data_IF_535895491663
#
_entry.id   IF_535895491663
#
_cell.length_a   1.000
_cell.length_b   1.000
_cell.length_c   1.000
_cell.angle_alpha   90.00
_cell.angle_beta   90.00
_cell.angle_gamma   90.00
#
_symmetry.space_group_name_H-M   'P 1'
#
loop_
_entity.id
_entity.type
_entity.pdbx_description
1 polymer ?
#
# COMPACT_ATOMS: atom_id res chain seq x y z
N UNK A 1 49.64 -79.01 34.82
CA UNK A 1 49.64 -77.79 35.36
C UNK A 1 49.85 -76.68 34.58
N UNK A 2 48.63 -75.86 34.85
CA UNK A 2 48.08 -74.91 34.56
C UNK A 2 48.89 -73.52 34.34
N UNK A 3 48.68 -73.48 33.15
CA UNK A 3 49.39 -71.57 32.69
C UNK A 3 48.08 -71.17 32.37
N UNK A 4 47.79 -69.78 32.93
CA UNK A 4 46.31 -68.81 32.51
C UNK A 4 47.41 -67.92 31.77
N UNK A 5 46.43 -68.24 30.61
CA UNK A 5 46.30 -67.27 29.73
C UNK A 5 45.27 -66.09 29.76
N UNK A 6 45.72 -64.65 30.44
CA UNK A 6 44.47 -63.48 30.18
C UNK A 6 44.31 -62.98 28.90
N UNK A 7 43.41 -62.79 28.24
CA UNK A 7 42.45 -62.24 27.20
C UNK A 7 43.41 -61.42 26.85
N UNK A 8 44.47 -60.53 26.16
CA UNK A 8 44.38 -59.44 25.90
C UNK A 8 43.65 -58.57 24.32
N UNK A 9 42.50 -57.32 24.89
CA UNK A 9 41.90 -56.66 24.16
C UNK A 9 43.03 -55.95 23.02
N UNK A 10 42.98 -56.69 21.99
CA UNK A 10 43.50 -56.02 20.94
C UNK A 10 42.53 -55.10 20.31
N UNK A 11 42.81 -53.96 20.70
CA UNK A 11 42.12 -52.77 20.38
C UNK A 11 43.30 -52.23 18.97
N UNK A 12 43.05 -52.63 17.91
CA UNK A 12 43.42 -52.26 16.58
C UNK A 12 42.79 -50.66 16.44
N UNK A 13 43.96 -50.02 16.90
CA UNK A 13 43.98 -48.32 16.46
C UNK A 13 44.14 -48.90 14.63
N UNK A 14 42.95 -48.36 14.52
CA UNK A 14 43.00 -47.95 12.40
C UNK A 14 43.41 -46.83 12.40
N UNK A 15 45.11 -46.79 12.32
CA UNK A 15 45.48 -45.62 11.59
C UNK A 15 44.95 -45.44 10.56
N UNK A 16 43.83 -44.29 10.72
CA UNK A 16 43.68 -43.82 9.25
C UNK A 16 44.35 -42.79 8.58
N UNK A 17 44.67 -43.05 7.53
CA UNK A 17 45.83 -41.62 6.96
C UNK A 17 44.83 -40.66 6.94
N UNK A 18 45.39 -39.51 7.36
CA UNK A 18 44.76 -38.13 7.39
C UNK A 18 44.81 -37.23 6.17
N UNK A 19 45.54 -37.85 4.86
CA UNK A 19 45.60 -36.77 3.91
C UNK A 19 44.18 -37.97 3.03
N UNK A 20 43.80 -39.01 3.48
CA UNK A 20 42.28 -39.94 3.11
C UNK A 20 41.17 -38.97 3.57
N UNK A 21 40.61 -38.41 4.53
CA UNK A 21 39.94 -37.48 5.48
C UNK A 21 39.41 -36.80 4.29
N UNK A 22 37.96 -36.98 3.78
CA UNK A 22 37.50 -35.81 3.34
C UNK A 22 35.90 -35.04 4.28
N UNK A 23 36.96 -33.79 4.23
CA UNK A 23 35.72 -32.28 4.76
C UNK A 23 34.39 -31.85 3.87
N UNK A 24 33.48 -31.98 4.43
CA UNK A 24 32.19 -31.67 4.04
C UNK A 24 31.56 -30.32 4.36
N UNK A 25 31.95 -28.79 3.87
CA UNK A 25 31.47 -28.15 4.49
C UNK A 25 29.90 -27.78 4.47
N UNK A 26 29.61 -26.67 4.80
CA UNK A 26 28.62 -26.10 5.14
C UNK A 26 27.50 -25.87 3.46
N UNK A 27 28.51 -25.83 2.46
CA UNK A 27 27.52 -25.69 1.13
C UNK A 27 28.00 -27.20 0.41
N UNK A 28 28.19 -27.82 1.19
CA UNK A 28 28.01 -29.44 0.45
C UNK A 28 29.69 -29.53 -0.32
N UNK A 29 30.50 -28.84 -0.22
CA UNK A 29 31.79 -29.24 -1.00
C UNK A 29 32.66 -29.65 -0.29
N UNK A 30 33.47 -30.51 -0.92
CA UNK A 30 34.39 -31.67 -0.19
C UNK A 30 35.61 -30.83 -0.53
N UNK A 31 36.18 -30.97 0.66
CA UNK A 31 38.13 -30.58 1.17
C UNK A 31 38.87 -31.52 1.78
N UNK A 32 40.27 -31.28 1.26
CA UNK A 32 41.04 -32.67 2.10
C UNK A 32 41.16 -31.74 3.16
N UNK A 33 41.15 -32.65 4.54
CA UNK A 33 41.85 -32.20 5.80
C UNK A 33 42.67 -31.81 5.44
N UNK A 34 42.79 -30.74 6.69
CA UNK A 34 43.99 -29.78 7.58
C UNK A 34 44.11 -29.77 8.92
N UNK A 35 44.68 -30.10 9.57
CA UNK A 35 44.95 -30.33 10.91
C UNK A 35 45.49 -28.79 11.57
N UNK A 36 45.96 -28.04 10.56
CA UNK A 36 45.84 -26.33 10.88
C UNK A 36 45.20 -25.75 11.04
N UNK A 37 43.72 -26.02 10.37
CA UNK A 37 42.24 -24.95 10.76
C UNK A 37 42.28 -25.09 11.71
N UNK A 38 42.08 -26.78 12.38
CA UNK A 38 41.47 -26.86 13.85
C UNK A 38 42.60 -26.14 14.90
N UNK A 39 43.68 -26.45 14.63
CA UNK A 39 45.05 -25.65 15.76
C UNK A 39 45.17 -24.12 15.49
N UNK A 40 44.68 -23.07 14.30
CA UNK A 40 44.60 -22.13 14.28
C UNK A 40 43.29 -21.39 15.23
N UNK A 41 42.00 -22.31 15.26
CA UNK A 41 41.06 -22.27 15.14
C UNK A 41 40.91 -22.40 16.93
N UNK A 42 41.87 -23.72 17.79
CA UNK A 42 42.07 -23.19 19.17
C UNK A 42 42.79 -22.26 19.32
N UNK A 43 43.98 -22.12 18.71
CA UNK A 43 45.07 -20.78 19.31
C UNK A 43 44.66 -19.34 19.18
N UNK A 44 43.52 -19.05 18.25
CA UNK A 44 42.47 -18.14 18.30
C UNK A 44 41.58 -17.85 19.77
N UNK A 45 41.43 -19.03 20.18
CA UNK A 45 40.53 -18.56 21.04
C UNK A 45 41.50 -18.98 22.93
N UNK A 46 42.71 -19.07 22.87
CA UNK A 46 43.66 -19.21 23.84
C UNK A 46 44.23 -17.65 23.90
N UNK A 47 44.57 -17.02 22.47
CA UNK A 47 45.07 -15.74 21.95
C UNK A 47 43.38 -14.46 23.17
N UNK A 48 41.68 -14.86 22.48
CA UNK A 48 40.98 -14.08 23.19
C UNK A 48 40.49 -14.16 24.73
N UNK A 49 41.37 -15.30 25.21
CA UNK A 49 41.51 -15.21 26.63
C UNK A 49 42.71 -14.94 27.98
N UNK A 50 43.66 -14.16 26.74
CA UNK A 50 44.62 -13.82 26.90
C UNK A 50 45.93 -14.97 27.56
N UNK A 51 45.68 -16.22 27.22
CA UNK A 51 46.61 -17.25 27.13
C UNK A 51 47.78 -17.55 26.06
N UNK A 52 48.38 -16.82 25.86
CA UNK A 52 49.10 -16.85 24.85
C UNK A 52 50.54 -18.12 25.23
N UNK A 53 50.86 -18.59 23.86
CA UNK A 53 52.10 -19.75 24.14
C UNK A 53 51.63 -20.71 24.84
N UNK A 54 50.54 -21.30 24.65
CA UNK A 54 50.28 -22.82 25.03
C UNK A 54 50.34 -23.54 23.89
N UNK A 55 51.32 -23.42 23.23
CA UNK A 55 51.23 -24.33 21.83
C UNK A 55 50.98 -25.66 22.02
N UNK A 56 51.99 -26.09 22.79
CA UNK A 56 51.92 -27.49 23.48
C UNK A 56 50.40 -28.25 23.47
N UNK A 57 49.95 -27.27 24.66
CA UNK A 57 48.17 -27.57 24.84
C UNK A 57 47.27 -27.73 23.71
N UNK A 58 47.47 -26.63 22.60
CA UNK A 58 47.11 -26.65 21.40
C UNK A 58 47.16 -27.55 20.46
N UNK A 59 48.18 -28.17 20.78
CA UNK A 59 48.83 -29.20 19.91
C UNK A 59 47.98 -30.34 20.13
N UNK A 60 48.13 -31.00 21.62
CA UNK A 60 47.61 -31.97 22.30
C UNK A 60 45.99 -31.79 22.25
N UNK A 61 45.62 -31.04 22.07
CA UNK A 61 44.10 -30.63 21.95
C UNK A 61 43.67 -31.23 20.65
N UNK A 62 44.45 -30.49 19.96
CA UNK A 62 43.54 -30.94 17.95
C UNK A 62 44.48 -32.37 17.81
N UNK A 63 45.53 -32.84 18.55
CA UNK A 63 45.41 -34.10 18.16
C UNK A 63 44.00 -35.56 19.11
N UNK A 64 44.21 -34.66 20.05
CA UNK A 64 42.69 -35.41 20.44
C UNK A 64 41.71 -35.49 19.98
N UNK A 65 41.45 -34.22 19.23
CA UNK A 65 40.51 -34.01 18.59
C UNK A 65 40.37 -35.14 17.55
N UNK A 66 41.01 -35.01 16.59
CA UNK A 66 41.64 -36.37 15.22
C UNK A 66 41.56 -37.64 15.84
N UNK A 67 41.50 -37.74 17.27
CA UNK A 67 41.71 -39.02 17.44
C UNK A 67 40.61 -39.96 17.63
N UNK A 68 39.53 -38.64 17.88
CA UNK A 68 37.83 -39.27 17.42
C UNK A 68 37.19 -39.15 16.34
N UNK A 69 38.26 -39.02 14.88
CA UNK A 69 37.57 -39.64 13.70
C UNK A 69 37.33 -40.76 13.62
N UNK A 70 36.28 -41.35 13.40
CA UNK A 70 35.76 -42.38 13.53
C UNK A 70 35.46 -42.86 11.73
N UNK A 71 35.56 -41.90 11.04
CA UNK A 71 35.13 -42.07 8.97
C UNK A 71 35.79 -41.12 8.51
N UNK A 72 35.94 -41.51 7.31
CA UNK A 72 36.80 -41.01 5.84
C UNK A 72 36.71 -39.79 5.59
N UNK A 73 35.22 -39.47 5.91
CA UNK A 73 34.33 -37.87 5.68
C UNK A 73 33.91 -37.38 6.98
N UNK A 74 34.16 -36.27 7.36
CA UNK A 74 33.38 -35.88 8.48
C UNK A 74 33.29 -34.06 8.48
N UNK A 75 32.28 -34.04 8.76
CA UNK A 75 31.62 -32.40 8.74
C UNK A 75 32.11 -31.61 9.59
N UNK A 76 32.32 -30.30 9.20
CA UNK A 76 32.87 -28.76 10.07
C UNK A 76 32.35 -29.06 11.20
N UNK A 77 30.66 -28.93 11.19
CA UNK A 77 29.94 -28.98 12.30
C UNK A 77 30.49 -29.83 13.17
N UNK A 78 30.44 -31.11 13.06
CA UNK A 78 30.86 -32.77 13.65
C UNK A 78 32.81 -32.34 14.70
N UNK A 79 33.73 -31.45 13.91
CA UNK A 79 34.93 -30.90 14.15
C UNK A 79 34.84 -29.82 15.12
N UNK A 80 34.00 -28.66 14.92
CA UNK A 80 33.41 -28.06 15.61
C UNK A 80 33.15 -28.16 16.89
N UNK A 81 32.22 -29.78 17.14
CA UNK A 81 31.64 -30.00 18.03
C UNK A 81 32.76 -30.88 19.19
N UNK A 82 33.36 -31.41 18.82
CA UNK A 82 34.51 -32.69 19.08
C UNK A 82 35.56 -31.54 19.74
N UNK A 83 35.94 -30.24 18.53
CA UNK A 83 37.02 -29.32 19.78
C UNK A 83 36.19 -28.29 20.73
N UNK A 84 34.75 -28.17 20.71
CA UNK A 84 34.22 -28.01 21.82
C UNK A 84 33.99 -28.89 22.93
N UNK A 85 33.91 -30.09 22.87
CA UNK A 85 33.90 -31.16 24.04
C UNK A 85 35.58 -31.24 24.36
N UNK A 86 36.50 -31.42 23.46
CA UNK A 86 38.05 -31.48 24.12
C UNK A 86 38.73 -30.19 24.96
N UNK A 87 38.25 -28.90 24.21
CA UNK A 87 38.37 -27.64 25.15
C UNK A 87 37.72 -27.40 26.45
N UNK A 88 36.09 -28.16 26.50
CA UNK A 88 35.47 -28.18 27.90
C UNK A 88 36.04 -29.07 28.97
N UNK A 89 36.71 -29.67 28.68
CA UNK A 89 37.90 -30.89 29.59
C UNK A 89 38.68 -30.74 29.87
N UNK A 90 39.53 -29.72 28.73
CA UNK A 90 40.55 -29.18 29.60
C UNK A 90 40.78 -27.44 29.97
N UNK A 91 40.13 -26.71 29.30
CA UNK A 91 40.26 -25.45 29.48
C UNK A 91 38.64 -24.55 29.80
N UNK A 92 38.31 -24.99 30.58
CA UNK A 92 36.88 -24.09 30.16
C UNK A 92 36.61 -22.84 29.56
N UNK A 93 36.99 -21.91 29.85
CA UNK A 93 37.29 -20.68 29.60
C UNK A 93 37.52 -20.26 29.02
N UNK A 94 38.94 -21.34 27.74
CA UNK A 94 38.94 -20.91 26.43
C UNK A 94 37.71 -21.53 25.74
N UNK A 95 37.10 -22.87 26.10
CA UNK A 95 35.95 -23.33 25.35
C UNK A 95 34.84 -22.71 25.37
N UNK A 96 34.87 -21.48 26.24
CA UNK A 96 33.38 -20.27 26.25
C UNK A 96 33.67 -19.39 25.22
N UNK A 97 34.91 -19.32 25.22
CA UNK A 97 35.26 -18.01 24.15
C UNK A 97 35.11 -18.68 22.83
N UNK A 98 35.52 -19.98 22.69
CA UNK A 98 35.26 -20.69 21.22
C UNK A 98 34.17 -21.01 20.94
N UNK A 99 32.71 -21.30 21.71
CA UNK A 99 31.85 -21.75 21.70
C UNK A 99 30.89 -20.14 21.04
N UNK A 100 31.26 -18.90 21.95
CA UNK A 100 30.89 -17.60 21.60
C UNK A 100 31.25 -16.75 19.90
N UNK A 101 32.28 -17.42 19.81
CA UNK A 101 32.98 -17.08 18.67
C UNK A 101 32.26 -18.04 17.94
N UNK A 102 32.14 -18.77 17.68
CA UNK A 102 31.29 -20.03 16.87
C UNK A 102 29.93 -19.59 16.89
N UNK A 103 29.30 -19.54 17.65
CA UNK A 103 27.61 -18.66 17.87
C UNK A 103 27.78 -17.40 16.66
N UNK A 104 28.68 -16.75 17.26
CA UNK A 104 28.51 -15.37 16.52
C UNK A 104 29.17 -15.64 15.35
N UNK A 105 29.89 -15.94 14.68
CA UNK A 105 30.23 -16.61 13.52
C UNK A 105 29.09 -17.19 12.44
N UNK A 106 27.88 -17.95 13.18
CA UNK A 106 26.89 -18.54 12.79
C UNK A 106 26.05 -17.69 12.34
N UNK A 107 25.66 -16.85 13.57
CA UNK A 107 24.58 -15.89 13.15
C UNK A 107 24.94 -14.77 12.31
N UNK A 108 26.21 -14.44 12.18
CA UNK A 108 26.78 -13.17 10.45
C UNK A 108 26.10 -14.15 9.29
N UNK A 109 26.71 -15.41 9.51
CA UNK A 109 26.36 -16.02 8.21
C UNK A 109 25.41 -15.73 7.92
N UNK A 110 24.57 -16.15 9.06
CA UNK A 110 22.83 -16.84 9.05
C UNK A 110 22.19 -15.55 8.27
N UNK A 111 22.65 -14.21 9.04
CA UNK A 111 22.61 -12.77 8.51
C UNK A 111 22.70 -12.32 7.06
N UNK A 112 23.77 -12.76 6.48
CA UNK A 112 24.45 -12.71 5.04
C UNK A 112 23.85 -13.34 4.30
N UNK A 113 23.50 -14.45 4.35
CA UNK A 113 22.54 -15.95 3.73
C UNK A 113 21.11 -15.04 3.27
N UNK A 114 20.55 -14.40 4.55
CA UNK A 114 19.19 -13.94 4.75
C UNK A 114 18.86 -13.06 3.86
N UNK A 115 19.92 -12.23 4.11
CA UNK A 115 20.05 -10.66 3.31
C UNK A 115 20.13 -11.21 1.89
N UNK A 116 21.13 -12.18 1.71
CA UNK A 116 21.58 -12.59 0.03
C UNK A 116 20.42 -13.27 -0.83
N UNK A 117 19.42 -14.19 0.28
CA UNK A 117 18.12 -14.72 -0.54
C UNK A 117 17.13 -13.33 -0.88
N UNK A 118 16.91 -12.67 0.04
CA UNK A 118 15.82 -11.32 -0.32
C UNK A 118 16.41 -10.91 -1.18
N UNK A 119 17.38 -10.02 -1.72
CA UNK A 119 18.16 -10.01 -2.91
C UNK A 119 18.16 -10.60 -4.31
N UNK A 120 18.78 -11.64 -4.15
CA UNK A 120 18.84 -12.68 -5.24
C UNK A 120 16.69 -12.90 -5.88
N UNK A 121 16.36 -13.28 -4.81
CA UNK A 121 14.74 -13.23 -5.05
C UNK A 121 14.50 -11.54 -5.57
N UNK A 122 14.57 -10.54 -4.88
CA UNK A 122 14.39 -9.58 -5.71
C UNK A 122 14.56 -9.09 -7.10
N UNK A 123 16.20 -9.62 -7.43
CA UNK A 123 16.88 -8.77 -8.96
C UNK A 123 16.42 -10.04 -9.44
N UNK A 124 16.06 -11.95 -9.24
CA UNK A 124 15.49 -12.79 -10.06
C UNK A 124 14.04 -12.40 -10.59
N UNK A 125 13.54 -11.53 -9.91
CA UNK A 125 12.15 -11.23 -10.35
C UNK A 125 11.51 -11.86 -11.86
N UNK A 126 11.29 -12.64 -12.17
CA UNK A 126 9.95 -12.88 -13.17
C UNK A 126 9.24 -12.35 -13.42
N UNK A 127 9.21 -11.58 -15.04
CA UNK A 127 8.37 -10.25 -15.58
C UNK A 127 6.94 -10.45 -15.14
N UNK A 128 6.61 -12.23 -15.30
CA UNK A 128 5.30 -12.62 -15.58
C UNK A 128 4.93 -13.62 -14.20
N UNK A 129 5.45 -13.78 -13.12
CA UNK A 129 4.96 -14.22 -11.77
C UNK A 129 4.00 -13.13 -11.38
N UNK A 130 2.46 -13.47 -11.59
CA UNK A 130 1.84 -13.00 -10.71
C UNK A 130 1.48 -12.83 -9.12
N UNK A 131 2.13 -13.45 -8.74
CA UNK A 131 2.52 -13.41 -6.93
C UNK A 131 3.21 -12.21 -7.05
N UNK A 132 3.82 -11.16 -7.85
CA UNK A 132 4.53 -9.82 -7.60
C UNK A 132 4.06 -8.99 -8.11
N UNK A 133 2.75 -9.24 -8.82
CA UNK A 133 1.82 -7.98 -9.29
C UNK A 133 1.58 -7.75 -8.08
N UNK A 134 1.70 -6.04 -7.77
CA UNK A 134 0.79 -5.12 -7.16
C UNK A 134 0.33 -3.84 -8.01
N UNK A 135 -1.11 -3.67 -7.92
CA UNK A 135 -2.05 -2.77 -8.60
C UNK A 135 -1.46 -1.40 -8.58
N UNK A 136 -0.68 -1.05 -7.33
CA UNK A 136 -0.42 0.19 -7.30
C UNK A 136 1.23 0.52 -7.00
N UNK A 137 1.83 -0.65 -7.16
CA UNK A 137 3.65 -0.41 -7.30
C UNK A 137 4.60 -1.44 -8.32
N UNK A 138 5.03 -0.94 -9.44
CA UNK A 138 5.73 -1.90 -9.91
C UNK A 138 7.04 -2.43 -9.32
N UNK A 139 7.01 -3.47 -9.05
CA UNK A 139 8.47 -4.15 -8.74
C UNK A 139 9.57 -4.49 -9.79
N UNK A 140 9.55 -4.06 -10.62
CA UNK A 140 10.13 -4.32 -11.80
C UNK A 140 10.69 -2.74 -12.15
N UNK A 141 10.49 -1.72 -11.67
CA UNK A 141 11.23 -0.53 -11.55
C UNK A 141 12.22 -0.51 -9.97
N UNK A 142 13.33 0.05 -10.46
CA UNK A 142 14.73 0.62 -9.91
C UNK A 142 13.55 0.63 -8.01
N UNK A 143 13.17 1.92 -8.03
CA UNK A 143 12.50 2.62 -6.89
C UNK A 143 11.53 1.34 -6.49
N UNK A 144 10.61 0.56 -6.86
CA UNK A 144 10.07 -0.73 -6.58
C UNK A 144 10.53 -1.78 -5.86
N UNK A 145 11.69 -2.46 -6.67
CA UNK A 145 13.21 -3.01 -6.12
C UNK A 145 13.32 -2.54 -4.75
N UNK A 146 14.02 -1.09 -4.85
CA UNK A 146 14.32 -0.84 -3.22
C UNK A 146 13.61 -0.73 -2.08
N UNK A 147 12.15 -0.47 -2.62
CA UNK A 147 10.84 -0.34 -1.43
C UNK A 147 10.72 -1.73 -0.83
N UNK A 148 10.77 -2.78 -2.17
CA UNK A 148 10.48 -4.18 -1.86
C UNK A 148 11.27 -4.73 -0.95
N UNK A 149 13.24 -4.50 -0.98
CA UNK A 149 14.24 -4.32 -0.06
C UNK A 149 13.69 -4.01 1.04
N UNK A 150 13.36 -2.58 1.35
CA UNK A 150 13.41 -2.25 2.43
C UNK A 150 12.34 -2.86 3.17
N UNK A 151 10.84 -3.14 2.30
CA UNK A 151 9.85 -3.89 3.35
C UNK A 151 10.18 -5.39 3.80
N UNK A 152 11.10 -5.99 3.05
CA UNK A 152 11.54 -7.65 3.47
C UNK A 152 12.74 -7.46 4.58
N UNK A 153 13.62 -6.62 4.82
CA UNK A 153 14.12 -6.24 6.17
C UNK A 153 13.42 -5.68 7.06
N UNK A 154 12.42 -4.84 6.68
CA UNK A 154 11.53 -4.58 7.96
C UNK A 154 10.33 -5.27 9.02
N UNK A 155 10.22 -6.13 7.85
CA UNK A 155 9.37 -7.54 8.00
C UNK A 155 9.98 -8.34 9.33
N UNK A 156 11.22 -8.58 8.57
CA UNK A 156 12.58 -9.29 9.39
C UNK A 156 12.88 -8.83 10.78
N UNK A 157 13.30 -7.41 10.73
CA UNK A 157 13.50 -6.65 11.65
C UNK A 157 12.54 -6.93 13.10
N UNK A 158 11.21 -6.67 12.45
CA UNK A 158 10.01 -6.31 12.88
C UNK A 158 9.76 -7.82 14.26
N UNK A 159 10.34 -9.45 13.28
CA UNK A 159 9.81 -10.28 13.59
C UNK A 159 10.76 -10.45 14.96
N UNK A 160 12.18 -10.13 14.42
CA UNK A 160 13.50 -10.83 15.67
C UNK A 160 13.64 -9.59 16.66
N UNK A 161 12.68 -8.53 16.53
CA UNK A 161 13.31 -7.75 17.53
C UNK A 161 12.39 -6.69 18.25
N UNK A 162 10.84 -6.58 17.23
CA UNK A 162 9.98 -5.47 18.57
C UNK A 162 8.78 -6.79 18.53
N UNK A 163 8.42 -7.55 17.86
CA UNK A 163 7.46 -8.55 18.35
C UNK A 163 7.84 -9.09 19.63
N UNK A 164 6.90 -9.38 20.48
CA UNK A 164 7.18 -10.43 21.45
C UNK A 164 7.12 -11.74 20.69
N UNK A 165 8.04 -12.84 21.25
CA UNK A 165 8.67 -14.18 20.76
C UNK A 165 6.70 -15.11 19.92
N UNK A 166 6.10 -14.96 20.80
CA UNK A 166 4.95 -15.89 20.81
C UNK A 166 3.85 -15.36 19.71
N UNK A 167 3.78 -14.22 19.61
CA UNK A 167 3.19 -13.46 18.74
C UNK A 167 3.83 -13.36 17.29
N UNK A 168 4.94 -13.15 16.85
CA UNK A 168 5.80 -13.82 15.60
C UNK A 168 5.51 -15.02 15.41
N UNK A 169 5.92 -16.34 16.38
CA UNK A 169 5.71 -17.77 16.14
C UNK A 169 3.99 -17.89 15.61
N UNK A 170 3.11 -17.15 16.67
CA UNK A 170 1.69 -17.37 16.26
C UNK A 170 1.75 -16.99 14.20
N UNK A 171 1.87 -15.51 14.00
CA UNK A 171 2.12 -15.04 12.55
C UNK A 171 2.84 -16.00 11.68
N UNK A 172 3.69 -16.25 12.19
CA UNK A 172 4.01 -17.17 10.90
C UNK A 172 4.05 -18.72 11.01
N UNK A 173 3.32 -19.61 12.14
CA UNK A 173 2.58 -20.56 12.24
C UNK A 173 0.78 -20.41 11.35
N UNK A 174 0.48 -18.90 11.07
CA UNK A 174 -0.33 -18.54 10.48
C UNK A 174 -1.68 -18.63 11.46
N UNK A 175 -2.08 -18.71 13.04
CA UNK A 175 -2.56 -18.64 13.73
C UNK A 175 -3.40 -17.24 13.83
N UNK A 176 -2.54 -16.46 13.91
CA UNK A 176 -2.49 -15.12 13.32
C UNK A 176 -2.56 -14.35 12.43
N UNK A 177 -2.54 -13.15 11.71
CA UNK A 177 -2.26 -12.29 11.05
C UNK A 177 -2.30 -10.71 11.27
N UNK A 178 -0.67 -10.34 11.31
CA UNK A 178 -0.31 -9.34 11.49
C UNK A 178 -0.15 -8.69 9.56
N UNK A 179 -1.06 -7.39 10.06
CA UNK A 179 -0.85 -6.91 8.54
C UNK A 179 -0.10 -5.62 8.32
N UNK A 180 0.58 -5.59 7.28
CA UNK A 180 1.36 -4.27 7.24
C UNK A 180 3.19 -4.97 8.06
N UNK A 181 3.40 -5.63 8.55
CA UNK A 181 4.25 -6.08 9.37
C UNK A 181 5.50 -5.30 9.33
N UNK A 182 5.88 -4.68 7.70
CA UNK A 182 7.43 -3.71 7.43
C UNK A 182 7.29 -2.59 7.48
N UNK A 183 5.69 -1.85 8.08
CA UNK A 183 5.31 -0.51 8.52
C UNK A 183 5.07 -0.38 9.96
N UNK A 184 5.15 -1.34 10.82
CA UNK A 184 4.51 -1.65 11.98
C UNK A 184 6.26 -0.68 13.48
N UNK A 185 7.43 -0.75 12.73
CA UNK A 185 8.31 -0.07 13.17
C UNK A 185 8.20 1.28 13.18
N UNK A 186 7.61 1.70 11.98
CA UNK A 186 7.01 3.35 11.77
C UNK A 186 6.15 3.74 12.50
N UNK A 187 5.11 3.00 13.04
CA UNK A 187 4.25 3.29 14.18
C UNK A 187 2.82 4.61 13.44
N UNK A 188 2.90 4.13 11.80
CA UNK A 188 1.95 4.74 11.09
C UNK A 188 1.10 3.98 11.21
N UNK A 189 -0.41 5.47 11.00
CA UNK A 189 -1.74 4.44 11.05
C UNK A 189 -1.67 3.48 9.70
N UNK A 190 -2.73 2.89 9.19
CA UNK A 190 -3.28 1.82 8.30
C UNK A 190 -4.52 2.55 7.76
N UNK A 191 -4.89 2.49 7.13
CA UNK A 191 -6.85 2.39 6.31
C UNK A 191 -6.90 3.83 6.65
N UNK A 192 -7.27 4.60 6.46
CA UNK A 192 -8.00 5.87 6.72
C UNK A 192 -9.23 6.29 5.96
N UNK A 193 -9.97 7.21 6.41
CA UNK A 193 -11.20 7.66 6.01
C UNK A 193 -11.00 9.25 6.15
N UNK A 194 -11.20 9.99 4.85
CA UNK A 194 -11.62 11.56 5.00
C UNK A 194 -12.70 11.90 5.01
N UNK A 195 -12.88 13.12 5.75
CA UNK A 195 -14.19 13.77 6.17
C UNK A 195 -13.42 15.25 5.72
N UNK A 196 -13.92 15.15 3.71
CA UNK A 196 -13.71 16.08 3.01
C UNK A 196 -14.32 17.66 3.26
N UNK A 197 -15.68 17.45 4.24
CA UNK A 197 -16.46 18.71 4.80
C UNK A 197 -15.45 19.47 5.32
N UNK A 198 -14.62 19.08 7.02
CA UNK A 198 -14.21 19.57 7.59
C UNK A 198 -13.00 19.86 6.94
N UNK A 199 -12.01 19.62 5.94
CA UNK A 199 -10.92 19.72 5.41
C UNK A 199 -11.15 20.67 4.57
N UNK A 200 -12.00 20.97 3.65
CA UNK A 200 -12.67 21.80 3.23
C UNK A 200 -13.21 23.18 3.52
N UNK A 201 -13.54 23.34 4.98
CA UNK A 201 -14.38 24.37 5.79
C UNK A 201 -13.07 24.63 6.09
N UNK A 202 -12.38 23.72 6.38
CA UNK A 202 -11.14 24.88 7.25
C UNK A 202 -9.83 25.36 6.32
N UNK A 203 -9.77 24.79 5.62
CA UNK A 203 -8.85 24.42 4.71
C UNK A 203 -7.37 23.34 5.38
N UNK A 204 -6.39 22.65 4.72
CA UNK A 204 -5.61 22.26 5.37
C UNK A 204 -3.80 22.93 5.11
N UNK A 205 -2.77 22.19 6.00
CA UNK A 205 -1.77 22.54 5.69
C UNK A 205 -1.02 21.08 5.19
N UNK A 206 -0.08 21.19 4.05
CA UNK A 206 0.42 20.42 4.00
C UNK A 206 1.96 20.81 4.34
N UNK A 207 3.33 19.98 3.88
CA UNK A 207 4.18 19.50 4.18
C UNK A 207 5.03 21.41 3.66
N UNK A 208 4.64 21.89 2.46
CA UNK A 208 4.76 22.93 1.57
C UNK A 208 3.81 23.90 1.36
N UNK A 209 3.03 24.02 1.81
CA UNK A 209 1.70 25.07 1.92
C UNK A 209 0.62 24.76 2.12
N UNK A 210 -0.28 25.72 3.05
CA UNK A 210 -1.76 26.35 2.92
C UNK A 210 -2.59 25.78 2.33
N UNK A 211 -3.76 25.09 1.82
CA UNK A 211 -4.80 24.82 1.11
C UNK A 211 -6.28 25.63 1.61
N UNK A 212 -6.79 26.55 1.06
CA UNK A 212 -7.78 27.13 1.50
C UNK A 212 -9.32 26.46 0.65
N UNK A 213 -10.19 26.78 1.40
CA UNK A 213 -11.48 26.35 0.62
C UNK A 213 -11.88 26.46 -1.06
N UNK A 214 -12.08 25.49 -1.65
CA UNK A 214 -12.05 24.99 -2.88
C UNK A 214 -13.72 26.01 -3.53
N UNK A 215 -13.62 26.26 -4.59
CA UNK A 215 -14.62 27.19 -4.72
C UNK A 215 -15.05 26.69 -6.45
N UNK A 216 -15.20 25.83 -6.98
CA UNK A 216 -15.41 24.73 -7.92
C UNK A 216 -15.33 23.42 -8.12
N UNK A 217 -16.00 22.73 -8.55
CA UNK A 217 -16.10 21.10 -8.74
C UNK A 217 -14.90 21.05 -9.20
N UNK A 218 -13.57 21.87 -10.04
CA UNK A 218 -12.47 21.53 -10.56
C UNK A 218 -11.45 21.18 -9.21
N UNK A 219 -11.34 22.30 -8.33
CA UNK A 219 -10.81 22.59 -7.07
C UNK A 219 -11.20 21.32 -6.25
N UNK A 220 -12.75 21.37 -6.27
CA UNK A 220 -13.19 20.14 -5.25
C UNK A 220 -12.20 18.95 -5.53
N UNK A 221 -12.23 18.70 -6.78
CA UNK A 221 -11.61 17.12 -7.24
C UNK A 221 -10.31 17.39 -6.84
N UNK A 222 -9.73 18.26 -7.91
CA UNK A 222 -7.75 18.49 -7.44
C UNK A 222 -7.51 17.86 -6.02
N UNK A 223 -8.57 19.02 -5.28
CA UNK A 223 -7.77 19.20 -3.80
C UNK A 223 -7.98 17.61 -3.03
N UNK A 224 -8.96 17.21 -3.45
CA UNK A 224 -9.27 15.93 -3.72
C UNK A 224 -8.27 14.94 -3.35
N UNK A 225 -7.84 14.79 -4.42
CA UNK A 225 -6.60 14.21 -5.51
C UNK A 225 -5.17 14.56 -4.34
N UNK A 226 -5.21 16.03 -3.86
CA UNK A 226 -4.13 15.97 -3.23
C UNK A 226 -4.00 15.61 -2.14
N UNK A 227 -4.99 15.53 -1.49
CA UNK A 227 -5.42 15.38 -0.17
C UNK A 227 -4.48 13.55 0.23
N UNK A 228 -5.16 12.71 -1.30
CA UNK A 228 -5.19 11.47 -1.10
C UNK A 228 -3.18 10.87 -1.24
N UNK A 229 -2.70 11.87 -2.26
CA UNK A 229 -1.09 12.03 -2.66
C UNK A 229 -0.41 12.50 -2.11
N UNK A 230 -0.58 13.59 -0.80
CA UNK A 230 0.04 14.37 0.00
C UNK A 230 -0.14 13.11 1.40
N UNK A 231 -1.34 12.52 1.91
CA UNK A 231 -1.10 11.76 2.89
C UNK A 231 -0.56 10.20 2.46
N UNK A 232 -0.59 9.91 0.94
CA UNK A 232 0.18 8.97 0.93
C UNK A 232 1.89 8.16 1.60
N UNK A 233 2.42 10.03 1.55
CA UNK A 233 3.77 9.90 2.18
C UNK A 233 3.76 9.81 3.58
N UNK A 234 2.76 9.99 4.17
CA UNK A 234 2.40 10.26 5.41
C UNK A 234 1.73 8.70 6.41
N UNK A 235 1.39 7.85 5.68
CA UNK A 235 0.60 6.59 6.19
C UNK A 235 1.18 5.58 5.26
N UNK A 236 0.26 4.17 5.85
CA UNK A 236 0.43 3.05 5.02
C UNK A 236 -0.60 2.48 4.68
N UNK A 237 -1.25 1.83 3.64
CA UNK A 237 -2.81 1.42 3.39
C UNK A 237 -3.61 2.42 2.65
N UNK A 238 -4.66 1.21 2.66
CA UNK A 238 -5.81 2.16 1.71
C UNK A 238 -6.32 3.66 2.05
N UNK A 239 -6.84 4.48 1.83
CA UNK A 239 -7.22 5.51 2.05
C UNK A 239 -8.78 5.52 1.12
N UNK A 240 -9.70 6.54 1.72
CA UNK A 240 -11.10 6.67 1.28
C UNK A 240 -11.67 7.53 1.41
N UNK A 241 -12.62 8.06 0.79
CA UNK A 241 -13.92 9.07 0.74
C UNK A 241 -14.75 8.41 0.94
N UNK A 242 -15.54 8.06 2.28
CA UNK A 242 -17.17 7.68 2.13
C UNK A 242 -17.85 8.06 1.88
N UNK A 243 -18.47 9.18 1.69
CA UNK A 243 -19.20 9.92 0.99
C UNK A 243 -19.15 11.40 0.10
N UNK A 244 -18.39 10.77 -1.13
CA UNK A 244 -18.03 11.24 -2.44
C UNK A 244 -18.80 12.11 -2.94
N UNK A 245 -20.21 11.69 -3.22
CA UNK A 245 -21.00 12.47 -3.96
C UNK A 245 -21.62 13.78 -3.33
N UNK A 246 -21.54 13.62 -1.45
CA UNK A 246 -22.22 14.68 -0.83
C UNK A 246 -21.42 15.59 -0.76
N UNK A 247 -19.97 14.87 -1.01
CA UNK A 247 -18.73 16.00 -0.72
C UNK A 247 -18.63 17.11 -1.98
N UNK A 248 -18.63 16.11 -3.01
CA UNK A 248 -18.46 16.83 -4.36
C UNK A 248 -19.85 18.05 -4.65
N UNK A 249 -21.07 17.45 -4.21
CA UNK A 249 -21.91 18.19 -4.09
C UNK A 249 -22.04 19.82 -4.37
N UNK A 250 -21.43 20.16 -2.97
CA UNK A 250 -21.01 21.50 -2.79
C UNK A 250 -19.97 22.29 -4.11
N UNK A 251 -19.69 20.67 -4.57
CA UNK A 251 -18.67 22.20 -5.38
C UNK A 251 -19.17 21.81 -6.50
N UNK A 252 -20.08 21.31 -7.00
CA UNK A 252 -21.05 21.39 -8.26
C UNK A 252 -21.87 22.78 -8.38
N UNK A 253 -22.81 22.42 -6.94
CA UNK A 253 -23.52 23.85 -6.47
C UNK A 253 -22.39 25.27 -6.72
N UNK A 254 -21.49 25.40 -6.05
CA UNK A 254 -20.52 26.28 -6.55
C UNK A 254 -20.10 27.06 -7.87
N UNK A 255 -20.00 25.56 -8.54
CA UNK A 255 -19.41 25.92 -9.94
C UNK A 255 -20.76 26.41 -10.80
N UNK A 256 -22.25 26.05 -10.62
CA UNK A 256 -23.20 26.34 -11.05
C UNK A 256 -23.61 27.65 -10.96
N UNK A 257 -23.16 28.47 -9.67
CA UNK A 257 -23.74 29.74 -8.85
C UNK A 257 -22.47 30.61 -9.56
N UNK A 258 -21.21 30.39 -10.32
CA UNK A 258 -20.50 30.79 -10.86
C UNK A 258 -20.89 31.21 -12.19
N UNK A 259 -21.19 30.41 -12.95
CA UNK A 259 -21.73 29.78 -14.27
C UNK A 259 -22.99 30.58 -14.26
N UNK A 260 -24.33 30.66 -13.58
CA UNK A 260 -25.59 31.70 -13.89
C UNK A 260 -24.50 32.96 -13.74
N UNK A 261 -24.11 33.43 -12.68
CA UNK A 261 -23.45 34.81 -12.79
C UNK A 261 -22.70 34.88 -13.94
N UNK A 262 -21.84 34.69 -14.33
CA UNK A 262 -20.76 34.88 -15.36
C UNK A 262 -21.89 35.06 -16.90
N UNK A 263 -22.82 34.52 -16.95
CA UNK A 263 -23.90 34.20 -17.89
C UNK A 263 -24.41 35.56 -18.06
N UNK A 264 -25.21 35.61 -16.30
CA UNK A 264 -26.49 36.33 -16.26
C UNK A 264 -25.64 37.96 -16.37
N UNK A 265 -24.48 38.36 -15.79
CA UNK A 265 -23.71 39.35 -16.15
C UNK A 265 -23.56 39.44 -17.47
N UNK A 266 -23.26 38.96 -18.11
CA UNK A 266 -22.66 38.96 -19.41
C UNK A 266 -24.08 39.52 -20.67
N UNK A 267 -24.69 38.48 -20.31
CA UNK A 267 -26.90 39.27 -20.25
C UNK A 267 -26.65 40.76 -20.06
N UNK A 268 -26.71 41.19 -18.80
CA UNK A 268 -26.94 42.11 -18.98
C UNK A 268 -26.53 43.19 -19.22
N UNK A 269 -25.03 43.58 -19.42
CA UNK A 269 -23.94 43.92 -19.58
C UNK A 269 -24.53 44.38 -21.64
N UNK A 270 -25.02 43.39 -22.42
CA UNK A 270 -25.35 43.53 -23.66
C UNK A 270 -26.80 44.02 -23.47
N UNK A 271 -27.61 44.14 -22.64
CA UNK A 271 -28.56 44.98 -22.77
C UNK A 271 -28.14 46.02 -22.12
N UNK A 272 -26.95 47.18 -22.14
CA UNK A 272 -26.35 48.12 -21.83
C UNK A 272 -26.72 48.67 -20.13
N UNK A 273 -26.68 47.51 -19.13
CA UNK A 273 -26.64 47.39 -17.47
C UNK A 273 -25.33 47.71 -17.50
N UNK A 274 -24.88 48.92 -16.35
CA UNK A 274 -23.59 48.82 -15.81
C UNK A 274 -23.35 48.18 -14.19
N UNK A 275 -22.98 46.61 -14.76
CA UNK A 275 -23.14 45.27 -13.54
C UNK A 275 -21.89 45.02 -12.93
N UNK A 276 -21.76 45.23 -11.61
CA UNK A 276 -20.57 44.66 -11.13
C UNK A 276 -20.85 42.85 -10.91
N UNK A 277 -19.86 42.13 -11.00
CA UNK A 277 -20.28 41.05 -10.84
C UNK A 277 -20.91 40.24 -10.06
N UNK A 278 -19.65 40.93 -8.95
CA UNK A 278 -19.73 40.05 -7.54
C UNK A 278 -21.15 40.70 -6.70
N UNK A 279 -21.96 41.61 -7.20
CA UNK A 279 -23.28 42.16 -6.81
C UNK A 279 -24.08 40.86 -7.58
N UNK A 280 -23.87 40.73 -8.58
CA UNK A 280 -24.45 39.38 -9.07
C UNK A 280 -24.76 38.19 -8.51
N UNK A 281 -23.47 38.08 -8.47
CA UNK A 281 -22.98 36.83 -7.48
C UNK A 281 -23.77 36.55 -5.80
N UNK A 282 -23.50 37.55 -5.23
CA UNK A 282 -24.42 37.43 -4.20
C UNK A 282 -26.30 37.25 -4.26
N UNK A 283 -26.37 37.86 -5.28
CA UNK A 283 -27.93 37.76 -5.61
C UNK A 283 -28.34 36.02 -6.36
N UNK A 284 -27.24 36.05 -7.10
CA UNK A 284 -27.09 34.40 -7.25
C UNK A 284 -26.84 33.28 -6.25
N UNK A 285 -26.27 33.48 -5.32
CA UNK A 285 -25.70 32.53 -3.72
C UNK A 285 -27.12 32.83 -3.19
N UNK A 286 -27.93 33.55 -3.07
CA UNK A 286 -29.07 33.86 -2.10
C UNK A 286 -30.02 33.06 -2.85
N UNK A 287 -30.14 32.86 -4.09
CA UNK A 287 -32.04 32.55 -4.64
C UNK A 287 -31.41 31.27 -5.02
N UNK A 288 -30.20 31.09 -5.56
CA UNK A 288 -30.18 29.57 -6.17
C UNK A 288 -29.17 28.66 -5.37
N UNK A 289 -30.30 27.93 -4.67
CA UNK A 289 -29.70 26.80 -3.73
C UNK A 289 -29.42 25.37 -4.20
N UNK A 290 -29.83 25.45 -5.61
CA UNK A 290 -29.75 23.78 -6.42
C UNK A 290 -29.49 24.20 -7.74
N UNK A 291 -29.02 23.37 -7.90
CA UNK A 291 -28.66 23.56 -10.21
C UNK A 291 -30.11 22.94 -10.57
N UNK A 292 -31.15 22.95 -10.22
CA UNK A 292 -32.35 22.68 -10.44
C UNK A 292 -33.37 22.96 -10.00
N UNK A 293 -33.54 24.43 -9.76
CA UNK A 293 -34.27 25.47 -9.40
C UNK A 293 -35.91 25.13 -9.51
N UNK A 294 -36.97 24.54 -8.76
CA UNK A 294 -38.28 24.98 -8.89
C UNK A 294 -38.78 25.95 -9.47
N UNK A 295 -39.90 25.47 -9.81
CA UNK A 295 -41.00 27.12 -10.27
C UNK A 295 -41.08 28.39 -9.94
N UNK A 296 -41.20 27.83 -8.35
CA UNK A 296 -41.03 29.17 -7.58
C UNK A 296 -40.06 29.77 -7.35
N UNK A 297 -38.39 28.84 -7.03
CA UNK A 297 -37.48 29.74 -7.13
C UNK A 297 -36.92 30.69 -8.05
N UNK A 298 -37.43 29.87 -9.58
CA UNK A 298 -36.72 30.86 -10.61
C UNK A 298 -38.05 32.22 -11.26
N UNK A 299 -38.78 31.80 -10.33
CA UNK A 299 -39.88 33.18 -10.06
C UNK A 299 -39.49 33.74 -9.07
N UNK A 300 -39.19 33.72 -8.19
CA UNK A 300 -38.46 35.15 -7.13
C UNK A 300 -37.52 35.51 -7.42
N UNK A 301 -36.48 34.76 -7.76
CA UNK A 301 -35.08 34.85 -8.61
C UNK A 301 -35.30 36.27 -9.62
N UNK A 302 -36.52 35.89 -10.63
CA UNK A 302 -36.86 37.08 -11.33
C UNK A 302 -37.30 38.40 -10.96
N UNK A 303 -38.43 38.01 -9.83
CA UNK A 303 -38.61 39.35 -9.11
C UNK A 303 -37.28 39.79 -8.62
N UNK A 304 -36.64 39.21 -7.91
CA UNK A 304 -35.84 39.98 -7.04
C UNK A 304 -34.85 40.51 -8.46
N UNK A 305 -34.18 40.05 -9.56
CA UNK A 305 -33.23 40.45 -10.67
C UNK A 305 -34.66 42.08 -11.09
N UNK A 306 -35.54 42.00 -11.52
CA UNK A 306 -36.44 43.04 -11.78
C UNK A 306 -36.88 44.40 -10.57
N UNK A 307 -37.01 43.90 -9.71
CA UNK A 307 -36.72 44.97 -8.26
C UNK A 307 -35.30 45.69 -8.08
N UNK A 308 -34.35 44.75 -8.53
CA UNK A 308 -32.99 45.51 -8.84
C UNK A 308 -32.66 46.18 -9.77
N UNK A 309 -33.52 46.62 -11.12
CA UNK A 309 -33.60 47.38 -11.68
C UNK A 309 -33.32 46.61 -13.14
N UNK A 310 -32.94 45.43 -13.14
CA UNK A 310 -32.78 44.46 -14.15
C UNK A 310 -33.95 44.08 -15.04
N UNK A 311 -34.34 44.45 -16.45
CA UNK A 311 -35.50 43.97 -17.09
C UNK A 311 -35.01 42.95 -17.90
N UNK A 312 -35.31 41.24 -17.13
CA UNK A 312 -35.33 39.81 -17.22
C UNK A 312 -36.80 39.35 -17.51
N UNK A 313 -36.68 38.53 -18.51
CA UNK A 313 -38.27 37.94 -18.65
C UNK A 313 -38.12 36.38 -18.54
N UNK A 314 -38.96 35.40 -18.61
CA UNK A 314 -39.24 34.26 -17.90
C UNK A 314 -38.43 33.15 -18.37
N UNK A 315 -38.72 33.76 -20.34
CA UNK A 315 -37.84 32.67 -21.07
C UNK A 315 -36.31 33.29 -20.75
N UNK A 316 -36.00 34.15 -20.88
CA UNK A 316 -34.51 34.93 -20.59
C UNK A 316 -33.74 34.10 -19.81
N UNK A 317 -34.10 34.12 -18.69
CA UNK A 317 -33.67 33.50 -17.15
C UNK A 317 -33.87 32.09 -17.05
N UNK A 318 -34.43 31.75 -17.59
CA UNK A 318 -34.50 29.95 -18.10
C UNK A 318 -33.29 29.63 -18.87
N UNK A 319 -33.08 30.36 -20.45
CA UNK A 319 -32.15 30.36 -21.07
C UNK A 319 -30.68 30.78 -20.17
N UNK A 320 -30.86 31.17 -19.50
CA UNK A 320 -29.08 31.24 -18.53
C UNK A 320 -29.24 30.45 -18.10
N UNK A 321 -30.20 29.93 -16.92
CA UNK A 321 -30.29 28.77 -15.83
C UNK A 321 -29.55 27.44 -16.90
N UNK A 322 -30.12 26.93 -18.18
CA UNK A 322 -29.76 25.51 -18.98
C UNK A 322 -28.61 25.93 -19.12
N UNK A 323 -28.00 27.27 -19.76
CA UNK A 323 -27.24 27.24 -20.37
C UNK A 323 -25.73 27.21 -19.05
N UNK A 324 -26.24 27.61 -17.94
CA UNK A 324 -25.39 27.40 -16.97
C UNK A 324 -25.21 25.79 -16.09
N UNK A 325 -26.01 25.28 -16.18
CA UNK A 325 -26.76 23.64 -16.39
C UNK A 325 -25.83 23.15 -16.75
N UNK A 326 -25.29 23.45 -18.35
CA UNK A 326 -24.90 22.84 -19.56
C UNK A 326 -23.52 22.62 -19.03
N UNK A 327 -23.21 24.12 -18.80
CA UNK A 327 -21.41 24.46 -18.55
C UNK A 327 -21.15 23.20 -17.18
N UNK A 328 -21.76 23.55 -16.30
CA UNK A 328 -21.75 22.84 -14.98
C UNK A 328 -21.76 21.58 -14.94
N UNK A 329 -22.35 20.78 -16.04
CA UNK A 329 -21.93 19.31 -16.20
C UNK A 329 -20.95 19.20 -17.09
N UNK A 330 -20.61 19.74 -18.13
CA UNK A 330 -19.40 19.86 -18.64
C UNK A 330 -18.03 19.84 -17.53
N UNK A 331 -18.54 20.96 -16.89
CA UNK A 331 -17.07 21.00 -15.70
C UNK A 331 -17.51 20.18 -14.80
N UNK A 332 -18.29 19.32 -14.60
CA UNK A 332 -18.29 18.22 -13.40
C UNK A 332 -17.91 16.95 -13.94
N UNK A 333 -17.66 16.60 -15.64
CA UNK A 333 -17.43 15.70 -16.18
C UNK A 333 -15.95 15.82 -16.40
N UNK A 334 -15.27 16.88 -16.77
CA UNK A 334 -14.06 17.54 -16.78
C UNK A 334 -13.29 17.19 -15.68
N UNK A 335 -13.99 17.40 -14.52
CA UNK A 335 -13.48 17.26 -12.81
C UNK A 335 -13.03 15.64 -12.57
N UNK A 336 -14.42 14.93 -12.88
CA UNK A 336 -14.61 13.87 -12.85
C UNK A 336 -13.33 12.79 -13.66
N UNK A 337 -13.26 13.49 -14.84
CA UNK A 337 -12.62 12.81 -16.05
C UNK A 337 -10.64 13.07 -15.20
N UNK A 338 -10.51 14.04 -14.85
CA UNK A 338 -9.16 14.93 -14.33
C UNK A 338 -9.07 14.11 -12.46
N UNK A 339 -9.87 13.94 -12.00
CA UNK A 339 -9.55 13.11 -10.96
C UNK A 339 -9.05 11.51 -10.93
N UNK A 340 -10.05 11.17 -11.70
CA UNK A 340 -9.79 9.43 -12.23
C UNK A 340 -7.90 9.31 -12.52
N UNK A 341 -8.03 10.13 -14.13
CA UNK A 341 -6.49 10.48 -14.59
C UNK A 341 -5.86 10.43 -13.73
N UNK A 342 -5.69 11.59 -12.53
CA UNK A 342 -4.75 11.70 -11.38
C UNK A 342 -4.25 10.66 -10.38
N UNK A 343 -5.29 9.77 -10.18
CA UNK A 343 -5.44 8.21 -9.00
C UNK A 343 -4.34 7.37 -10.15
N UNK A 344 -4.77 7.25 -11.26
CA UNK A 344 -3.83 5.97 -12.09
C UNK A 344 -2.25 7.01 -12.60
N UNK A 345 -2.12 8.13 -12.93
CA UNK A 345 -1.17 8.26 -13.70
C UNK A 345 -0.27 9.16 -12.48
N UNK A 346 -0.39 9.50 -11.30
CA UNK A 346 0.76 10.23 -10.63
C UNK A 346 0.84 9.74 -9.30
N UNK A 347 2.59 9.27 -9.62
CA UNK A 347 3.28 8.66 -8.65
C UNK A 347 3.26 9.66 -7.45
N UNK A 348 3.22 9.20 -5.82
CA UNK A 348 3.76 9.42 -4.89
C UNK A 348 4.82 8.53 -4.18
N UNK A 349 4.78 8.93 -3.27
CA UNK A 349 5.66 7.43 -2.11
C UNK A 349 6.89 7.30 -3.46
N UNK A 350 7.98 8.23 -3.11
CA UNK A 350 9.46 8.13 -3.53
C UNK A 350 9.45 7.73 -5.51
N UNK A 351 8.29 8.21 -6.17
CA UNK A 351 7.55 8.36 -7.74
C UNK A 351 7.07 6.52 -7.93
N UNK A 352 6.85 5.81 -7.67
CA UNK A 352 6.98 4.53 -7.70
C UNK A 352 5.37 4.18 -7.40
N UNK A 353 4.70 4.84 -6.35
CA UNK A 353 3.27 3.87 -6.11
C UNK A 353 2.43 5.05 -6.67
N UNK A 354 0.91 4.60 -7.53
CA UNK A 354 0.28 5.38 -7.33
C UNK A 354 -1.09 5.31 -6.01
N UNK A 355 -1.78 6.47 -5.65
CA UNK A 355 -2.51 6.11 -4.40
C UNK A 355 -3.68 4.90 -4.36
N UNK A 356 -3.43 3.85 -3.16
CA UNK A 356 -4.05 2.92 -3.09
C UNK A 356 -5.84 3.84 -2.82
N UNK A 357 -6.65 3.99 -3.39
CA UNK A 357 -7.75 4.77 -2.59
C UNK A 357 -8.79 4.07 -3.27
N UNK A 358 -9.82 4.83 -2.65
CA UNK A 358 -11.41 4.66 -2.67
C UNK A 358 -12.12 5.76 -2.26
N UNK A 359 -13.97 5.06 -3.43
CA UNK A 359 -15.01 6.37 -2.88
C UNK A 359 -15.70 5.79 -2.39
N UNK A 360 -16.87 6.02 -2.12
CA UNK A 360 -18.16 5.42 -1.76
C UNK A 360 -18.92 6.48 -2.27
N UNK A 361 -20.09 5.97 -2.85
CA UNK A 361 -21.02 6.79 -3.41
C UNK A 361 -22.31 6.33 -3.83
N UNK A 362 -23.57 7.01 -4.53
CA UNK A 362 -24.83 6.67 -4.86
C UNK A 362 -25.62 6.46 -3.66
N UNK A 363 -25.30 7.62 -2.22
CA UNK A 363 -26.78 7.52 -1.70
C UNK A 363 -27.44 9.46 -1.51
N UNK A 364 -26.31 10.10 -1.98
CA UNK A 364 -27.08 11.57 -2.16
C UNK A 364 -28.28 11.67 -3.46
N UNK A 365 -29.06 12.50 -2.66
CA UNK A 365 -30.55 12.67 -3.56
C UNK A 365 -30.63 14.13 -4.50
N UNK A 366 -29.87 14.61 -3.99
CA UNK A 366 -29.70 16.06 -4.24
C UNK A 366 -29.30 16.06 -5.83
N UNK A 367 -29.98 17.26 -6.72
CA UNK A 367 -29.69 17.11 -8.05
C UNK A 367 -27.93 17.26 -8.39
N UNK A 368 -27.35 17.99 -7.23
CA UNK A 368 -25.77 18.18 -7.42
C UNK A 368 -25.07 16.61 -7.31
N UNK A 369 -25.04 15.85 -6.24
CA UNK A 369 -25.32 14.37 -5.89
C UNK A 369 -25.07 13.52 -7.00
N UNK A 370 -26.28 14.03 -7.62
CA UNK A 370 -26.41 12.60 -8.98
C UNK A 370 -26.13 13.41 -10.18
N UNK A 371 -25.60 14.76 -10.41
CA UNK A 371 -25.05 15.05 -11.42
C UNK A 371 -23.16 14.38 -11.26
N UNK A 372 -23.15 14.93 -9.62
CA UNK A 372 -21.75 14.15 -9.58
C UNK A 372 -21.11 12.04 -9.85
N UNK A 373 -22.49 11.68 -9.31
CA UNK A 373 -22.38 10.44 -10.03
C UNK A 373 -22.76 10.16 -11.13
N UNK A 374 -23.32 10.62 -12.07
CA UNK A 374 -23.80 10.69 -13.21
C UNK A 374 -22.61 10.58 -14.27
N UNK A 375 -21.62 11.68 -14.12
CA UNK A 375 -20.75 12.61 -14.85
C UNK A 375 -19.01 11.63 -14.38
N UNK A 376 -19.32 10.93 -13.38
CA UNK A 376 -17.77 10.12 -12.46
C UNK A 376 -18.04 8.64 -13.36
N UNK A 377 -19.37 8.42 -13.42
CA UNK A 377 -19.68 6.75 -14.00
C UNK A 377 -19.33 6.71 -15.81
N UNK A 378 -19.74 8.27 -16.44
CA UNK A 378 -18.95 8.43 -17.83
C UNK A 378 -17.83 8.63 -17.77
N UNK A 379 -17.21 8.98 -16.55
CA UNK A 379 -15.87 8.90 -16.84
C UNK A 379 -15.19 7.78 -17.18
N UNK A 380 -15.52 6.76 -15.76
CA UNK A 380 -14.76 5.41 -15.61
C UNK A 380 -15.14 4.89 -16.72
N UNK A 381 -16.34 4.57 -17.68
CA UNK A 381 -16.70 3.93 -18.68
C UNK A 381 -15.55 4.94 -19.82
N UNK A 382 -15.67 5.82 -20.03
CA UNK A 382 -14.89 6.60 -21.12
C UNK A 382 -13.09 6.25 -20.89
N UNK A 383 -13.19 5.87 -19.72
CA UNK A 383 -11.65 5.48 -19.80
C UNK A 383 -10.60 5.98 -19.57
N UNK A 384 -9.22 5.69 -19.48
CA UNK A 384 -7.99 6.26 -19.45
C UNK A 384 -7.87 6.43 -20.99
N UNK A 385 -6.86 7.74 -21.06
CA UNK A 385 -6.27 7.72 -22.69
C UNK A 385 -7.39 7.78 -23.71
N UNK A 386 -6.30 8.14 -24.78
CA UNK A 386 -7.21 7.41 -26.50
C UNK A 386 -7.51 6.30 -25.86
N UNK A 387 -7.40 4.95 -25.54
CA UNK A 387 -7.50 3.65 -25.87
C UNK A 387 -8.79 2.94 -24.92
N UNK A 388 -8.99 4.44 -23.86
CA UNK A 388 -10.10 3.91 -22.98
C UNK A 388 -9.70 2.89 -22.00
N UNK A 389 -8.14 2.43 -21.35
CA UNK A 389 -7.67 1.65 -20.90
C UNK A 389 -9.11 1.69 -19.11
N UNK A 390 -9.16 0.65 -18.91
CA UNK A 390 -9.98 0.41 -17.15
C UNK A 390 -9.51 0.90 -16.29
N UNK A 391 -9.89 1.98 -15.61
CA UNK A 391 -9.17 2.79 -14.10
C UNK A 391 -8.78 1.92 -13.50
N UNK A 392 -8.16 1.50 -12.72
CA UNK A 392 -7.68 0.59 -11.26
C UNK A 392 -8.08 1.63 -10.05
N UNK A 393 -7.69 2.67 -10.08
CA UNK A 393 -7.80 3.94 -8.77
C UNK A 393 -8.71 4.75 -9.44
N UNK A 394 -10.18 5.24 -8.51
CA UNK A 394 -9.98 4.81 -7.19
C UNK A 394 -10.95 3.44 -7.48
N UNK A 395 -10.73 2.92 -6.38
CA UNK A 395 -12.07 1.35 -6.19
C UNK A 395 -13.23 2.47 -5.64
N UNK A 396 -13.90 2.20 -7.03
CA UNK A 396 -15.65 2.35 -6.50
C UNK A 396 -16.39 1.79 -5.89
N UNK A 397 -17.27 2.17 -4.78
CA UNK A 397 -18.05 1.52 -4.42
C UNK A 397 -19.50 2.40 -4.16
N UNK A 398 -20.17 1.75 -5.25
CA UNK A 398 -21.69 2.42 -5.09
C UNK A 398 -22.74 1.47 -4.07
N UNK A 399 -22.73 2.51 -3.26
CA UNK A 399 -23.99 2.42 -1.79
C UNK A 399 -25.25 1.78 -2.73
N UNK A 400 -26.02 1.06 -2.14
CA UNK A 400 -27.54 0.95 -2.33
C UNK A 400 -28.28 0.76 -0.91
N UNK A 401 -29.25 1.28 -1.61
CA UNK A 401 -29.96 1.71 -0.38
C UNK A 401 -31.61 2.38 -0.82
N UNK A 402 -32.23 1.49 0.29
CA UNK A 402 -33.78 1.17 0.21
C UNK A 402 -34.71 2.50 -0.37
N UNK A 403 -35.44 2.95 -0.86
CA UNK A 403 -36.14 4.13 -1.17
C UNK A 403 -35.33 5.13 -1.82
N UNK A 404 -33.32 4.97 -2.49
CA UNK A 404 -32.77 5.78 -3.15
C UNK A 404 -32.46 5.11 -4.27
N UNK A 405 -31.74 3.99 -3.74
CA UNK A 405 -31.21 3.18 -5.10
C UNK A 405 -32.09 2.74 -5.93
N UNK A 406 -33.20 2.09 -5.25
CA UNK A 406 -34.49 1.02 -5.43
C UNK A 406 -35.39 1.21 -4.63
N UNK A 407 -36.76 1.40 -5.36
CA UNK A 407 -38.25 1.23 -4.50
C UNK A 407 -38.43 -0.58 -3.54
N UNK A 408 -39.08 -0.59 -3.08
CA UNK A 408 -40.04 -2.16 -2.68
C UNK A 408 -39.82 -2.59 -4.33
N UNK A 409 -41.01 -2.06 -4.78
CA UNK A 409 -41.35 -2.41 -5.84
C UNK A 409 -40.41 -2.72 -7.28
N UNK A 410 -40.02 -2.14 -7.20
CA UNK A 410 -38.46 -2.53 -8.47
C UNK A 410 -37.84 -3.36 -7.27
N UNK A 411 -37.33 -3.93 -6.51
CA UNK A 411 -36.79 -5.04 -5.53
C UNK A 411 -37.90 -6.15 -5.64
N UNK A 412 -39.09 -6.54 -5.59
CA UNK A 412 -39.61 -7.39 -5.88
C UNK A 412 -39.92 -7.60 -7.07
N UNK A 413 -40.30 -6.73 -8.35
CA UNK A 413 -39.67 -6.80 -9.77
C UNK A 413 -38.63 -7.69 -10.03
N UNK A 414 -37.35 -7.12 -9.42
CA UNK A 414 -36.33 -7.64 -9.69
C UNK A 414 -35.78 -9.18 -9.00
N UNK A 415 -36.59 -9.47 -7.68
CA UNK A 415 -36.73 -10.72 -7.19
C UNK A 415 -37.71 -12.12 -8.15
N UNK A 416 -38.94 -11.05 -8.68
CA UNK A 416 -39.95 -12.25 -9.63
C UNK A 416 -38.95 -12.54 -10.84
N UNK A 417 -38.11 -11.17 -11.16
CA UNK A 417 -37.72 -11.98 -13.02
C UNK A 417 -36.03 -11.74 -12.35
N UNK A 418 -35.72 -12.90 -11.20
CA UNK A 418 -34.24 -12.88 -11.25
C UNK A 418 -33.29 -13.89 -12.27
N UNK A 419 -34.62 -14.76 -13.03
CA UNK A 419 -33.92 -15.71 -13.66
C UNK A 419 -33.69 -14.77 -14.80
N UNK A 420 -34.73 -13.96 -15.44
CA UNK A 420 -34.38 -12.80 -16.40
C UNK A 420 -33.33 -12.19 -16.20
N UNK A 421 -32.60 -11.84 -15.17
CA UNK A 421 -31.34 -11.11 -14.79
C UNK A 421 -30.61 -11.72 -14.82
N UNK A 422 -30.24 -13.14 -14.93
CA UNK A 422 -29.21 -13.73 -14.95
C UNK A 422 -29.04 -14.23 -16.57
N UNK A 423 -30.31 -13.97 -17.39
CA UNK A 423 -30.11 -13.95 -18.76
C UNK A 423 -30.05 -12.42 -19.57
N UNK A 424 -29.54 -11.26 -18.44
CA UNK A 424 -28.74 -9.98 -18.83
C UNK A 424 -29.84 -9.46 -19.52
N UNK A 425 -31.21 -9.41 -18.89
CA UNK A 425 -32.70 -8.92 -19.30
C UNK A 425 -33.29 -7.92 -18.41
N UNK A 426 -32.40 -7.58 -17.14
CA UNK A 426 -32.39 -6.57 -15.72
C UNK A 426 -32.36 -4.87 -16.18
N UNK A 427 -33.30 -4.57 -16.51
CA UNK A 427 -33.54 -2.97 -15.88
C UNK A 427 -34.04 -2.37 -14.98
N UNK A 428 -33.04 -1.67 -14.27
CA UNK A 428 -33.81 -1.10 -13.07
C UNK A 428 -34.01 0.68 -12.96
N UNK A 429 -35.16 1.03 -13.29
CA UNK A 429 -35.53 2.24 -13.48
C UNK A 429 -34.88 3.30 -12.24
N UNK A 430 -33.48 2.92 -11.67
CA UNK A 430 -33.06 3.81 -10.81
C UNK A 430 -32.01 4.93 -12.04
N UNK A 431 -31.78 6.16 -11.07
CA UNK A 431 -31.16 7.20 -11.60
C UNK A 431 -29.56 6.16 -11.05
N UNK A 432 -28.62 6.52 -12.61
CA UNK A 432 -27.55 6.08 -12.42
C UNK A 432 -27.04 4.58 -12.80
N UNK A 433 -28.21 3.87 -12.44
CA UNK A 433 -28.07 2.28 -12.58
C UNK A 433 -26.87 1.49 -13.55
N UNK A 434 -27.85 2.43 -14.82
CA UNK A 434 -27.62 1.75 -15.90
C UNK A 434 -26.04 2.27 -16.61
N UNK A 435 -25.50 3.25 -16.08
CA UNK A 435 -24.18 3.70 -16.05
C UNK A 435 -23.61 2.76 -15.12
N UNK A 436 -23.98 2.62 -14.17
CA UNK A 436 -23.12 1.73 -12.85
C UNK A 436 -23.13 0.59 -13.61
N UNK A 437 -24.23 -0.28 -14.37
CA UNK A 437 -23.64 -1.64 -14.90
C UNK A 437 -22.72 -1.88 -15.91
N UNK A 438 -22.56 -0.22 -16.66
CA UNK A 438 -21.33 -0.41 -17.64
C UNK A 438 -19.96 0.01 -17.14
N UNK A 439 -20.02 0.56 -15.85
CA UNK A 439 -18.74 0.95 -15.30
C UNK A 439 -17.88 0.15 -14.52
#
# INVERSE_FOLDING_TARGET
>A
MTCNVSPFFNLSMNCMNLNEICIIKRDGKRENFSAAKITNAIGKAFVATGLEHQEAMINEITQRVIEHFAEPTITVEAIQDLVETELMKVQPEVAKKYIIYRQWRNTERDRKTQIKHIMDGIVAIDKNDINLSNANMSSHTPAGQMMTFASEITKDYTYKYLLPKKYAEAHQLGDIHIHDLDYYPTKTTTCIQYDLDDLFERGFHTKNGSIRTPQSIQSYATLATIIFQTNQNEQHGGQAIPAFDFFMAKGVLKSYQKAVTSILSFFLEMKGYNVAENDVQKTVNQQLTTIIPSAEIQKEFLTTLNKEGFNVNEDELKHILNKAYERTRKDTHQAMEGFIHNLNTMHSRGGNQVVFSSINYGTDTSAEGRMVIDELLKATIEGLGTRGEVPVFPIQIFKIKDGVSYSEADYQRAMQNFDAALEGKMTFETPNFDLLLKA
#
